data_IF_627356684571
#
_entry.id   IF_627356684571
#
_cell.length_a   1.000
_cell.length_b   1.000
_cell.length_c   1.000
_cell.angle_alpha   90.00
_cell.angle_beta   90.00
_cell.angle_gamma   90.00
#
_symmetry.space_group_name_H-M   'P 1'
#
loop_
_entity.id
_entity.type
_entity.pdbx_description
1 polymer ?
#
# COMPACT_ATOMS: atom_id res chain seq x y z
N UNK A 1 30.66 -17.73 18.11
CA UNK A 1 29.68 -17.08 18.34
C UNK A 1 28.87 -17.37 16.45
N UNK A 2 27.61 -18.02 16.72
CA UNK A 2 27.13 -17.45 15.39
C UNK A 2 26.93 -16.42 14.51
N UNK A 3 27.73 -16.17 13.65
CA UNK A 3 27.99 -15.29 12.86
C UNK A 3 26.04 -14.26 12.70
N UNK A 4 25.94 -13.65 13.10
CA UNK A 4 24.63 -12.41 12.32
C UNK A 4 24.11 -12.92 10.84
N UNK A 5 23.69 -13.10 10.82
CA UNK A 5 22.97 -13.63 9.20
C UNK A 5 22.03 -11.99 8.99
N UNK A 6 22.38 -10.94 8.67
CA UNK A 6 22.41 -9.37 8.59
C UNK A 6 21.00 -9.61 7.33
N UNK A 7 20.95 -10.39 6.25
CA UNK A 7 19.86 -10.51 5.28
C UNK A 7 18.86 -11.31 5.56
N UNK A 8 19.34 -12.15 6.52
CA UNK A 8 17.66 -12.64 7.43
C UNK A 8 17.60 -11.94 8.42
N UNK A 9 18.12 -11.31 8.96
CA UNK A 9 17.04 -10.08 9.95
C UNK A 9 16.68 -9.01 9.48
N UNK A 10 17.66 -8.37 8.15
CA UNK A 10 16.64 -7.52 7.15
C UNK A 10 15.52 -7.79 7.20
N UNK A 11 15.60 -8.78 6.22
CA UNK A 11 14.32 -9.59 6.07
C UNK A 11 12.84 -9.70 6.88
N UNK A 12 13.30 -10.19 7.86
CA UNK A 12 12.20 -10.37 9.32
C UNK A 12 12.42 -9.34 9.95
N UNK A 13 12.96 -7.75 9.67
CA UNK A 13 12.79 -6.76 10.32
C UNK A 13 11.75 -6.18 9.54
N UNK A 14 12.07 -6.17 7.88
CA UNK A 14 11.13 -5.41 6.96
C UNK A 14 9.55 -6.24 6.82
N UNK A 15 9.55 -7.76 7.30
CA UNK A 15 8.36 -8.26 7.08
C UNK A 15 7.14 -7.74 8.72
N UNK A 16 8.62 -7.70 9.20
CA UNK A 16 7.55 -7.21 11.11
C UNK A 16 7.03 -5.69 10.55
N UNK A 17 7.60 -4.37 9.84
CA UNK A 17 6.84 -3.54 9.59
C UNK A 17 5.95 -3.80 8.90
N UNK A 18 5.01 -4.67 8.11
CA UNK A 18 3.72 -4.84 7.55
C UNK A 18 3.14 -6.00 7.96
N UNK A 19 3.64 -6.18 8.85
CA UNK A 19 2.53 -7.55 9.98
C UNK A 19 3.19 -7.33 11.06
N UNK A 20 3.10 -8.49 11.96
CA UNK A 20 3.31 -8.55 13.67
C UNK A 20 4.48 -9.04 13.92
N UNK A 21 5.27 -8.77 14.68
CA UNK A 21 6.39 -9.33 15.47
C UNK A 21 6.27 -11.21 15.03
N UNK A 22 5.15 -11.63 15.72
CA UNK A 22 4.48 -12.87 15.94
C UNK A 22 4.88 -13.48 14.37
N UNK A 23 3.90 -12.93 13.53
CA UNK A 23 3.69 -13.40 12.52
C UNK A 23 4.86 -13.65 11.26
N UNK A 24 5.86 -12.44 11.43
CA UNK A 24 7.32 -11.86 10.86
C UNK A 24 8.30 -13.47 11.87
N UNK A 25 8.20 -13.29 13.22
CA UNK A 25 9.31 -14.36 13.27
C UNK A 25 8.63 -15.77 13.19
N UNK A 26 7.77 -16.33 13.13
CA UNK A 26 7.42 -17.45 12.80
C UNK A 26 7.50 -17.71 11.20
N UNK A 27 7.09 -16.95 10.46
CA UNK A 27 7.69 -17.34 8.66
C UNK A 27 9.57 -17.45 8.83
N UNK A 28 9.98 -16.92 9.23
CA UNK A 28 11.86 -16.91 9.79
C UNK A 28 11.74 -17.74 9.86
N UNK A 29 11.19 -18.70 11.02
CA UNK A 29 12.03 -19.53 11.91
C UNK A 29 12.83 -19.05 13.43
N UNK A 30 12.26 -17.60 13.40
CA UNK A 30 12.97 -17.01 14.68
C UNK A 30 12.54 -16.38 15.75
N UNK A 31 13.35 -16.27 16.79
CA UNK A 31 12.22 -16.06 18.23
C UNK A 31 12.06 -13.59 18.12
N UNK A 32 10.62 -13.83 18.62
CA UNK A 32 10.60 -12.27 19.17
C UNK A 32 11.93 -11.37 20.01
N UNK A 33 12.40 -12.71 20.61
CA UNK A 33 14.00 -12.01 21.55
C UNK A 33 14.61 -11.85 20.33
N UNK A 34 14.93 -12.26 19.04
CA UNK A 34 16.06 -12.13 18.05
C UNK A 34 15.43 -10.93 17.26
N UNK A 35 14.51 -10.69 16.99
CA UNK A 35 14.41 -9.53 16.48
C UNK A 35 13.88 -8.48 17.10
N UNK A 36 14.09 -8.40 18.30
CA UNK A 36 14.51 -7.03 19.28
C UNK A 36 15.83 -6.91 19.48
N UNK A 37 16.79 -7.68 19.37
CA UNK A 37 17.92 -7.60 19.14
C UNK A 37 18.28 -6.66 18.19
N UNK A 38 17.81 -7.47 16.93
CA UNK A 38 18.22 -6.80 15.89
C UNK A 38 17.60 -5.35 15.69
N UNK A 39 16.43 -5.38 16.27
CA UNK A 39 15.80 -3.66 16.29
C UNK A 39 16.53 -2.96 17.08
N UNK A 40 17.17 -3.26 18.06
CA UNK A 40 18.48 -2.48 18.85
C UNK A 40 19.69 -2.26 17.93
N UNK A 41 20.24 -3.30 17.41
CA UNK A 41 21.31 -3.19 16.67
C UNK A 41 21.12 -2.25 15.31
N UNK A 42 19.52 -2.54 14.76
CA UNK A 42 19.69 -1.09 13.75
C UNK A 42 19.76 0.16 14.18
N UNK A 43 19.09 0.36 15.49
CA UNK A 43 18.95 1.67 16.12
C UNK A 43 20.35 2.44 16.50
N UNK A 44 21.03 1.24 16.93
CA UNK A 44 22.52 1.51 17.37
C UNK A 44 23.46 1.82 16.47
N UNK A 45 23.39 1.64 15.07
CA UNK A 45 23.23 2.59 13.72
C UNK A 45 24.56 1.24 13.06
N UNK A 46 24.09 0.20 12.84
CA UNK A 46 25.47 -0.88 12.33
C UNK A 46 24.98 -0.32 10.65
N UNK A 47 26.09 -0.05 10.23
CA UNK A 47 25.76 0.81 8.89
C UNK A 47 25.42 -0.50 7.53
N UNK A 48 26.01 -2.08 7.89
CA UNK A 48 25.71 -2.77 6.58
C UNK A 48 23.98 -3.45 7.03
N UNK A 49 23.54 -3.71 8.56
CA UNK A 49 22.31 -3.71 8.01
C UNK A 49 21.07 -2.54 7.75
N UNK A 50 21.63 -1.58 8.07
CA UNK A 50 20.94 -0.43 7.36
C UNK A 50 21.01 0.02 6.50
N UNK A 51 22.05 -0.57 5.48
CA UNK A 51 22.13 -0.25 3.95
C UNK A 51 20.81 -1.47 3.37
N UNK A 52 20.94 -3.09 4.07
CA UNK A 52 20.31 -4.12 3.67
C UNK A 52 19.01 -3.55 3.73
N UNK A 53 18.43 -3.21 4.63
CA UNK A 53 16.78 -2.43 5.16
C UNK A 53 16.71 -1.36 4.49
N UNK A 54 17.13 -0.64 4.17
CA UNK A 54 17.07 0.35 3.16
C UNK A 54 17.07 -0.03 1.81
N UNK A 55 17.90 -0.71 1.25
CA UNK A 55 17.64 -1.28 -0.22
C UNK A 55 16.49 -2.41 -0.16
N UNK A 56 15.77 -2.83 0.86
CA UNK A 56 14.55 -4.05 0.64
C UNK A 56 13.43 -3.17 0.77
N UNK A 57 13.99 -2.08 1.57
CA UNK A 57 12.84 -1.33 1.68
C UNK A 57 12.05 -0.34 0.61
N UNK A 58 13.23 0.30 -0.41
CA UNK A 58 13.24 0.61 -1.45
C UNK A 58 12.80 -0.50 -2.63
N UNK A 59 13.43 -1.72 -2.70
CA UNK A 59 12.60 -2.35 -3.34
C UNK A 59 10.97 -2.80 -3.11
N UNK A 60 10.81 -3.06 -2.08
CA UNK A 60 9.14 -2.82 -1.89
C UNK A 60 8.72 -2.18 -1.80
N UNK A 61 8.66 -1.01 -1.47
CA UNK A 61 8.16 0.12 -2.44
C UNK A 61 7.79 0.73 -3.69
N UNK A 62 9.12 0.73 -4.62
CA UNK A 62 8.81 -0.04 -5.79
C UNK A 62 7.58 -1.00 -6.32
N UNK A 63 7.61 -2.46 -5.54
CA UNK A 63 7.06 -3.60 -5.64
C UNK A 63 5.49 -3.04 -5.99
N UNK A 64 5.39 -2.40 -4.42
CA UNK A 64 4.23 -1.88 -3.84
C UNK A 64 3.59 -0.64 -5.13
N UNK A 65 4.47 0.42 -5.19
CA UNK A 65 3.70 1.79 -6.63
C UNK A 65 3.17 0.74 -7.78
N UNK A 66 3.72 -0.14 -7.85
CA UNK A 66 3.14 -1.11 -9.36
C UNK A 66 1.98 -1.63 -9.16
N UNK A 67 1.45 -2.01 -7.78
CA UNK A 67 0.61 -2.79 -7.48
C UNK A 67 -0.56 -1.68 -7.25
N UNK A 68 -0.12 -0.47 -6.49
CA UNK A 68 -1.25 0.16 -6.27
C UNK A 68 -2.29 0.86 -7.16
N UNK A 69 -1.72 0.62 -8.37
CA UNK A 69 -3.06 0.91 -9.60
C UNK A 69 -3.82 -0.37 -9.60
N UNK A 70 -3.68 -1.30 -9.78
CA UNK A 70 -4.55 -2.52 -9.01
C UNK A 70 -5.66 -2.53 -8.45
N UNK A 71 -4.79 -2.29 -6.95
CA UNK A 71 -5.63 -2.22 -5.58
C UNK A 71 -6.16 -1.00 -5.71
N UNK A 72 -6.22 0.36 -5.88
CA UNK A 72 -7.46 0.98 -6.53
C UNK A 72 -8.44 1.01 -7.32
N UNK A 73 -8.10 0.17 -8.50
CA UNK A 73 -8.79 -0.11 -9.23
C UNK A 73 -10.11 -1.26 -9.01
N UNK A 74 -9.74 -2.34 -8.37
CA UNK A 74 -10.68 -3.17 -7.10
C UNK A 74 -11.33 -2.00 -6.04
N UNK A 75 -10.64 -1.08 -5.48
CA UNK A 75 -11.59 -0.71 -4.40
C UNK A 75 -13.04 0.17 -5.07
N UNK A 76 -12.24 0.58 -6.29
CA UNK A 76 -13.18 1.49 -7.04
C UNK A 76 -14.20 0.99 -7.22
N UNK A 77 -13.97 0.08 -7.94
CA UNK A 77 -15.40 -1.09 -8.70
C UNK A 77 -16.22 -1.69 -7.34
N UNK A 78 -15.56 -2.02 -6.18
CA UNK A 78 -16.29 -2.59 -4.69
C UNK A 78 -17.24 -1.13 -4.65
N UNK A 79 -17.00 0.14 -4.59
CA UNK A 79 -17.43 1.22 -4.18
C UNK A 79 -18.86 1.08 -5.57
N UNK A 80 -18.64 0.77 -6.69
CA UNK A 80 -19.46 0.78 -7.59
C UNK A 80 -20.58 -0.14 -7.58
N UNK A 81 -20.32 -1.10 -7.37
CA UNK A 81 -20.78 -2.63 -6.40
C UNK A 81 -21.98 -2.30 -5.75
N UNK A 82 -21.37 -1.68 -4.22
CA UNK A 82 -22.17 -1.25 -2.75
C UNK A 82 -23.09 -0.20 -3.28
N UNK A 83 -22.68 1.02 -4.32
CA UNK A 83 -23.49 1.90 -4.97
C UNK A 83 -24.54 1.63 -5.67
N UNK A 84 -24.64 0.35 -6.52
CA UNK A 84 -25.51 -0.13 -6.91
C UNK A 84 -26.72 -1.47 -6.14
N UNK A 85 -26.09 -1.81 -5.19
CA UNK A 85 -26.95 -2.21 -4.41
C UNK A 85 -27.36 -2.21 -3.22
N UNK A 86 -26.75 -0.61 -2.64
CA UNK A 86 -27.82 0.71 -1.91
C UNK A 86 -29.12 1.23 -3.22
N UNK A 87 -28.34 1.11 -4.21
CA UNK A 87 -29.85 1.74 -5.09
C UNK A 87 -31.13 0.96 -5.42
N UNK A 88 -30.49 -0.62 -5.08
CA UNK A 88 -31.30 -1.27 -5.22
C UNK A 88 -32.24 -1.85 -3.84
N UNK A 89 -31.95 -1.65 -3.09
CA UNK A 89 -32.59 -1.56 -1.39
C UNK A 89 -33.04 -0.25 -0.26
N UNK A 90 -34.61 -0.78 -0.51
CA UNK A 90 -35.25 1.08 -0.08
C UNK A 90 -35.16 0.84 1.54
N UNK A 91 -34.54 0.32 1.90
CA UNK A 91 -34.09 0.36 3.56
C UNK A 91 -32.77 0.94 3.74
N UNK A 92 -31.76 0.61 2.70
CA UNK A 92 -30.80 1.19 2.66
C UNK A 92 -30.58 2.96 2.57
N UNK A 93 -31.83 2.83 1.18
CA UNK A 93 -31.93 4.40 0.19
C UNK A 93 -31.98 5.32 1.60
N UNK A 94 -32.89 4.88 2.70
CA UNK A 94 -33.33 5.87 3.58
C UNK A 94 -32.39 5.83 4.63
N UNK A 95 -31.27 5.05 5.34
CA UNK A 95 -30.47 4.85 6.51
C UNK A 95 -29.52 5.92 6.12
N UNK A 96 -29.03 7.03 6.60
CA UNK A 96 -28.03 8.12 6.91
C UNK A 96 -27.10 7.37 7.06
N UNK A 97 -27.00 6.64 7.87
CA UNK A 97 -25.58 6.37 8.00
C UNK A 97 -24.94 5.50 6.81
N UNK A 98 -25.86 4.56 6.08
CA UNK A 98 -24.72 3.87 4.34
C UNK A 98 -24.94 5.42 3.52
N UNK A 99 -25.95 6.48 3.29
CA UNK A 99 -25.80 7.38 2.52
C UNK A 99 -24.37 8.35 2.48
N UNK A 100 -24.35 8.33 4.37
CA UNK A 100 -22.65 9.24 4.90
C UNK A 100 -21.36 8.08 4.65
N UNK A 101 -21.68 7.10 4.51
CA UNK A 101 -20.19 6.22 4.18
C UNK A 101 -20.28 6.43 2.53
N UNK A 102 -21.03 5.70 2.17
CA UNK A 102 -20.89 6.15 0.51
C UNK A 102 -20.68 7.38 -0.11
N UNK A 103 -21.44 8.37 0.72
CA UNK A 103 -20.64 9.88 0.27
C UNK A 103 -19.02 10.25 0.86
N UNK A 104 -18.81 9.26 1.86
CA UNK A 104 -17.18 9.30 2.07
C UNK A 104 -16.70 8.44 1.29
N UNK A 105 -17.06 7.40 0.49
CA UNK A 105 -16.44 6.65 -0.05
C UNK A 105 -16.21 7.70 -1.51
N UNK A 106 -17.11 7.84 -2.18
CA UNK A 106 -17.72 8.71 -3.25
C UNK A 106 -16.20 9.89 -3.23
N UNK A 107 -16.27 10.74 -2.79
CA UNK A 107 -15.47 11.95 -2.10
C UNK A 107 -13.71 11.33 -2.51
N UNK A 108 -13.31 10.25 -1.91
CA UNK A 108 -11.99 9.52 -1.81
C UNK A 108 -11.86 9.22 -3.25
N UNK A 109 -13.01 9.05 -4.15
CA UNK A 109 -12.86 8.18 -5.27
C UNK A 109 -12.61 9.90 -6.28
N UNK A 110 -13.23 10.91 -5.53
CA UNK A 110 -13.27 12.36 -6.65
C UNK A 110 -11.67 12.72 -6.40
N UNK A 111 -11.31 12.85 -5.13
CA UNK A 111 -9.66 13.20 -4.94
C UNK A 111 -8.71 12.73 -5.42
N UNK A 112 -9.25 11.11 -5.94
CA UNK A 112 -8.06 10.35 -6.65
C UNK A 112 -7.70 10.97 -8.50
N UNK A 113 -9.63 10.93 -8.49
CA UNK A 113 -9.34 11.63 -9.95
C UNK A 113 -9.26 12.78 -10.44
N UNK A 114 -9.21 13.49 -9.68
CA UNK A 114 -8.43 14.88 -9.63
C UNK A 114 -7.23 15.53 -9.53
N UNK A 115 -6.73 14.66 -8.46
CA UNK A 115 -5.37 14.35 -8.15
C UNK A 115 -4.43 13.60 -9.81
N UNK A 116 -4.94 12.62 -10.23
CA UNK A 116 -4.63 12.49 -11.69
C UNK A 116 -4.66 13.55 -12.66
N UNK A 117 -5.98 14.42 -12.81
CA UNK A 117 -6.06 15.13 -13.84
C UNK A 117 -4.83 16.49 -13.77
N UNK A 118 -4.14 16.69 -12.06
CA UNK A 118 -3.45 17.78 -11.72
C UNK A 118 -2.15 17.06 -12.10
N UNK A 119 -2.16 15.56 -12.63
CA UNK A 119 -0.67 15.49 -12.67
C UNK A 119 -0.41 14.97 -13.95
N UNK A 120 -1.67 14.62 -14.72
CA UNK A 120 -1.84 14.50 -16.54
C UNK A 120 -1.11 15.92 -16.89
N UNK A 121 -2.17 16.78 -16.04
CA UNK A 121 -2.00 18.57 -17.05
C UNK A 121 -0.25 19.07 -16.68
N UNK A 122 0.59 18.38 -15.18
CA UNK A 122 1.70 18.89 -15.34
C UNK A 122 2.53 18.09 -16.17
N UNK A 123 2.12 17.33 -16.31
CA UNK A 123 2.94 16.17 -17.49
C UNK A 123 2.93 16.60 -18.78
N UNK A 124 1.73 17.11 -19.42
CA UNK A 124 1.38 17.68 -20.65
C UNK A 124 2.14 18.66 -20.74
N UNK A 125 2.14 20.09 -20.06
CA UNK A 125 2.44 20.73 -19.77
C UNK A 125 3.91 20.59 -20.01
N UNK A 126 4.96 19.54 -19.35
CA UNK A 126 6.02 19.44 -19.60
C UNK A 126 6.90 19.31 -20.84
N UNK A 127 6.03 18.88 -21.94
CA UNK A 127 6.01 17.94 -23.15
C UNK A 127 6.05 16.81 -22.74
N UNK A 128 6.20 15.71 -21.93
CA UNK A 128 6.54 14.10 -21.74
C UNK A 128 5.24 13.67 -22.28
N UNK A 129 5.70 12.35 -23.04
CA UNK A 129 4.11 11.58 -24.07
C UNK A 129 3.27 11.14 -22.81
N UNK A 130 2.25 11.31 -22.66
CA UNK A 130 1.18 10.25 -22.05
C UNK A 130 1.49 8.50 -22.58
N UNK A 131 1.51 7.76 -21.58
CA UNK A 131 0.96 6.39 -22.13
C UNK A 131 -0.02 6.24 -22.26
N UNK A 132 -0.72 5.53 -23.87
CA UNK A 132 -1.72 5.72 -24.44
C UNK A 132 -2.66 4.70 -23.42
N UNK A 133 -3.35 5.51 -22.48
CA UNK A 133 -4.45 4.90 -21.64
C UNK A 133 -6.12 4.82 -22.13
N UNK A 134 -5.85 3.66 -23.34
CA UNK A 134 -7.23 3.07 -23.65
C UNK A 134 -8.44 3.51 -23.76
N UNK A 135 -8.79 4.12 -25.10
CA UNK A 135 -10.03 4.09 -25.38
C UNK A 135 -11.56 3.82 -24.20
N UNK A 136 -11.84 4.82 -23.76
CA UNK A 136 -13.41 3.74 -23.30
C UNK A 136 -14.47 3.89 -24.35
N UNK A 137 -14.87 2.78 -24.70
CA UNK A 137 -16.40 2.75 -25.66
C UNK A 137 -17.07 3.75 -24.85
N UNK A 138 -18.06 4.30 -25.65
CA UNK A 138 -19.28 5.14 -25.59
C UNK A 138 -20.29 3.88 -25.78
#
# INVERSE_FOLDING_TARGET
>A
MPSLNRDLAASVLMDALYTTDEKACQSYGVSVRTLQRWRRLLADGDPELIAIVAAKRTAADLAWANKLPGVLSLGLQAIAECSTAIRNDEDAKKNPAVLHALAGALRICADVHLTNKVIDARILGKGLPIGDGGKYPT
#
